data_IF_806828088808
#
_entry.id   IF_806828088808
#
_cell.length_a   1.000
_cell.length_b   1.000
_cell.length_c   1.000
_cell.angle_alpha   90.00
_cell.angle_beta   90.00
_cell.angle_gamma   90.00
#
_symmetry.space_group_name_H-M   'P 1'
#
loop_
_entity.id
_entity.type
_entity.pdbx_description
1 polymer ?
#
# COMPACT_ATOMS: atom_id res chain seq x y z
N UNK A 1 26.89 9.42 10.42
CA UNK A 1 25.70 9.99 9.36
C UNK A 1 25.85 9.67 7.76
N UNK A 2 26.72 8.87 7.63
CA UNK A 2 27.08 8.74 6.37
C UNK A 2 27.07 7.33 5.60
N UNK A 3 26.49 6.23 6.78
CA UNK A 3 26.55 5.27 6.43
C UNK A 3 25.11 4.52 5.02
N UNK A 4 23.84 5.17 5.41
CA UNK A 4 22.59 4.60 5.19
C UNK A 4 22.97 4.93 3.55
N UNK A 5 23.38 6.42 3.21
CA UNK A 5 23.67 6.84 1.82
C UNK A 5 24.79 5.92 0.85
N UNK A 6 25.90 5.17 1.81
CA UNK A 6 26.48 4.66 1.44
C UNK A 6 26.00 2.92 0.54
N UNK A 7 25.48 2.38 1.62
CA UNK A 7 24.48 1.43 1.64
C UNK A 7 23.41 1.22 0.59
N UNK A 8 22.73 2.46 0.63
CA UNK A 8 21.50 3.10 -0.79
C UNK A 8 22.38 2.94 -2.02
N UNK A 9 23.84 3.51 -2.11
CA UNK A 9 23.93 3.50 -3.15
C UNK A 9 24.60 2.44 -3.79
N UNK A 10 25.25 1.28 -3.01
CA UNK A 10 25.54 0.09 -3.19
C UNK A 10 24.41 -0.70 -3.55
N UNK A 11 23.56 -0.55 -2.90
CA UNK A 11 22.14 -1.36 -3.67
C UNK A 11 21.62 -1.03 -4.86
N UNK A 12 21.74 0.82 -5.15
CA UNK A 12 21.26 1.08 -6.46
C UNK A 12 21.85 0.45 -7.22
N UNK A 13 23.39 0.51 -6.94
CA UNK A 13 24.38 -0.46 -8.37
C UNK A 13 24.53 -1.63 -8.64
N UNK A 14 24.29 -2.27 -7.58
CA UNK A 14 24.21 -4.00 -7.22
C UNK A 14 22.58 -4.24 -8.03
N UNK A 15 21.34 -3.15 -7.73
CA UNK A 15 20.51 -3.39 -8.45
C UNK A 15 20.58 -3.05 -9.92
N UNK A 16 21.39 -2.14 -10.33
CA UNK A 16 21.19 -2.06 -12.02
C UNK A 16 21.81 -2.82 -12.42
N UNK A 17 23.19 -3.64 -11.59
CA UNK A 17 23.89 -4.67 -12.68
C UNK A 17 23.20 -5.89 -12.55
N UNK A 18 22.56 -6.21 -11.65
CA UNK A 18 21.79 -7.45 -11.72
C UNK A 18 20.31 -7.50 -12.74
N UNK A 19 20.25 -6.28 -12.16
CA UNK A 19 18.60 -5.98 -13.43
C UNK A 19 18.92 -5.24 -14.51
N UNK A 20 19.59 -5.67 -15.64
CA UNK A 20 19.76 -4.57 -16.95
C UNK A 20 18.58 -4.03 -17.42
N UNK A 21 17.79 -3.36 -17.10
CA UNK A 21 16.50 -2.57 -16.99
C UNK A 21 15.61 -1.90 -16.32
N UNK A 22 16.47 -1.75 -14.83
CA UNK A 22 15.87 -0.85 -14.33
C UNK A 22 16.19 0.92 -14.49
N UNK A 23 14.86 1.34 -15.42
CA UNK A 23 15.50 2.82 -15.77
C UNK A 23 15.72 4.24 -14.90
N UNK A 24 17.12 4.89 -14.25
CA UNK A 24 17.16 5.53 -13.48
C UNK A 24 16.05 6.75 -12.49
N UNK A 25 14.71 6.48 -13.71
CA UNK A 25 13.72 7.21 -13.34
C UNK A 25 13.01 6.46 -11.99
N UNK A 26 13.11 4.97 -12.05
CA UNK A 26 12.52 3.74 -11.12
C UNK A 26 13.22 4.27 -9.44
N UNK A 27 14.47 5.32 -9.80
CA UNK A 27 15.09 5.40 -8.44
C UNK A 27 14.76 6.84 -8.02
N UNK A 28 14.07 7.62 -8.51
CA UNK A 28 13.05 8.76 -8.07
C UNK A 28 11.84 8.03 -7.57
N UNK A 29 10.83 7.26 -8.43
CA UNK A 29 9.67 6.80 -7.62
C UNK A 29 9.69 6.11 -6.65
N UNK A 30 10.61 6.59 -5.35
CA UNK A 30 10.84 5.53 -4.50
C UNK A 30 9.68 5.94 -3.08
N UNK A 31 9.18 4.81 -2.90
CA UNK A 31 8.49 5.56 -2.16
C UNK A 31 8.12 6.50 -0.74
N UNK A 32 9.87 6.56 -0.23
CA UNK A 32 10.28 7.73 0.47
C UNK A 32 9.76 9.02 -0.14
N UNK A 33 9.95 9.16 -1.40
CA UNK A 33 9.46 10.86 -1.54
C UNK A 33 7.94 11.24 -2.10
N UNK A 34 7.05 10.52 -1.92
CA UNK A 34 5.56 9.91 -2.04
C UNK A 34 5.10 10.82 -1.26
N UNK A 35 4.24 11.85 -1.59
CA UNK A 35 2.86 11.87 -0.80
C UNK A 35 1.99 11.48 -0.40
N UNK A 36 0.88 11.61 0.24
CA UNK A 36 -0.31 10.32 0.46
C UNK A 36 -1.10 10.52 -0.73
N UNK A 37 -1.50 11.08 -1.36
CA UNK A 37 -2.13 10.67 -2.31
C UNK A 37 -1.48 9.65 -3.43
N UNK A 38 -0.26 9.84 -3.53
CA UNK A 38 0.67 8.50 -4.05
C UNK A 38 0.60 7.64 -3.56
N UNK A 39 1.09 7.31 -2.36
CA UNK A 39 0.83 6.34 -1.08
C UNK A 39 -0.52 5.56 -1.05
N UNK A 40 -1.85 6.45 -1.51
CA UNK A 40 -3.09 5.63 -1.28
C UNK A 40 -3.47 4.68 -2.59
N UNK A 41 -2.90 5.77 -3.64
CA UNK A 41 -2.98 5.32 -5.30
C UNK A 41 -2.25 4.00 -5.36
N UNK A 42 -0.99 4.14 -4.79
CA UNK A 42 -0.01 2.62 -4.84
C UNK A 42 -0.93 1.45 -4.01
N UNK A 43 -1.37 1.82 -2.89
CA UNK A 43 -2.13 0.43 -2.46
C UNK A 43 -3.40 0.43 -3.09
N UNK A 44 -4.26 1.30 -3.59
CA UNK A 44 -5.22 0.96 -4.10
C UNK A 44 -5.48 -0.08 -5.69
N UNK A 45 -3.89 0.20 -6.14
CA UNK A 45 -3.60 0.06 -7.54
C UNK A 45 -3.00 -1.64 -7.10
N UNK A 46 -2.27 -2.12 -5.89
CA UNK A 46 -2.15 -3.21 -5.24
C UNK A 46 -3.00 -4.04 -5.12
N UNK A 47 -4.22 -3.14 -4.50
CA UNK A 47 -5.51 -3.99 -4.65
C UNK A 47 -6.22 -4.54 -5.24
N UNK A 48 -6.45 -3.83 -6.60
CA UNK A 48 -7.21 -4.19 -7.37
C UNK A 48 -6.19 -5.25 -8.28
N UNK A 49 -5.22 -4.82 -8.48
CA UNK A 49 -4.34 -6.55 -8.80
C UNK A 49 -4.56 -7.06 -8.15
N UNK A 50 -4.55 -7.60 -6.67
CA UNK A 50 -4.54 -8.82 -5.85
C UNK A 50 -6.20 -9.34 -6.26
N UNK A 51 -7.18 -8.32 -6.66
CA UNK A 51 -8.28 -9.20 -6.78
C UNK A 51 -9.03 -9.60 -8.52
N UNK A 52 -7.80 -8.86 -9.48
CA UNK A 52 -8.12 -9.18 -10.73
C UNK A 52 -7.20 -10.11 -10.97
N UNK A 53 -5.88 -10.89 -10.64
CA UNK A 53 -5.05 -11.94 -10.61
C UNK A 53 -4.74 -12.70 -10.20
N UNK A 54 -4.79 -13.97 -10.28
CA UNK A 54 -4.37 -15.34 -9.58
C UNK A 54 -3.00 -15.03 -9.02
N UNK A 55 -2.39 -14.03 -9.71
CA UNK A 55 -0.95 -13.59 -9.55
C UNK A 55 -0.44 -13.22 -8.12
N UNK A 56 -1.56 -12.73 -7.37
CA UNK A 56 -1.31 -12.46 -5.98
C UNK A 56 -0.69 -13.72 -5.35
N UNK A 57 -0.16 -14.71 -5.48
CA UNK A 57 0.31 -15.71 -4.91
C UNK A 57 2.02 -15.32 -5.15
N UNK A 58 2.67 -14.78 -5.77
CA UNK A 58 3.69 -14.57 -6.03
C UNK A 58 4.34 -13.27 -5.64
N UNK A 59 3.58 -12.34 -5.37
CA UNK A 59 3.53 -11.06 -4.32
C UNK A 59 3.17 -11.32 -2.81
N UNK A 60 2.25 -12.40 -2.72
CA UNK A 60 1.98 -13.01 -1.15
C UNK A 60 3.38 -13.87 -0.83
N UNK A 61 4.25 -14.57 -1.77
CA UNK A 61 5.04 -15.59 -1.61
C UNK A 61 6.43 -14.62 -1.58
N UNK A 62 6.95 -13.40 -1.90
CA UNK A 62 7.72 -12.60 -1.92
C UNK A 62 7.97 -11.83 -0.97
N UNK A 63 6.38 -11.18 -0.04
CA UNK A 63 5.95 -11.02 1.07
C UNK A 63 6.66 -11.99 2.29
N UNK A 64 6.24 -13.27 1.82
CA UNK A 64 6.19 -14.40 2.90
C UNK A 64 7.63 -14.37 3.28
N UNK A 65 8.71 -14.65 1.89
CA UNK A 65 10.35 -14.57 2.10
C UNK A 65 10.92 -14.00 2.61
N UNK A 66 10.80 -12.70 2.48
CA UNK A 66 11.35 -11.90 2.69
C UNK A 66 11.07 -11.33 4.45
N UNK A 67 9.91 -12.07 5.13
CA UNK A 67 9.41 -11.78 6.49
C UNK A 67 9.10 -10.69 6.75
N UNK A 68 8.75 -9.83 5.90
CA UNK A 68 8.70 -8.30 6.13
C UNK A 68 7.19 -7.74 6.89
N UNK A 69 6.54 -8.55 7.00
CA UNK A 69 5.30 -8.20 7.97
C UNK A 69 4.74 -9.32 8.51
N UNK A 70 5.47 -10.88 9.22
CA UNK A 70 5.12 -11.27 9.65
C UNK A 70 4.49 -10.95 11.55
N UNK A 71 2.86 -11.91 11.59
CA UNK A 71 2.15 -11.54 12.65
C UNK A 71 2.21 -9.79 12.68
N UNK A 72 2.11 -9.08 11.48
CA UNK A 72 1.74 -7.51 11.16
C UNK A 72 0.57 -7.37 12.26
N UNK A 73 -0.74 -8.34 12.10
CA UNK A 73 -1.66 -7.94 13.09
C UNK A 73 -1.49 -7.38 14.68
N UNK A 74 -0.37 -7.78 15.39
CA UNK A 74 0.15 -8.02 16.56
C UNK A 74 0.31 -6.48 17.16
N UNK A 75 1.04 -5.86 16.10
CA UNK A 75 0.89 -4.19 15.79
C UNK A 75 0.16 -3.49 15.88
N UNK A 76 -1.27 -3.91 15.71
CA UNK A 76 -2.36 -2.80 15.38
C UNK A 76 -2.80 -2.38 17.14
N UNK A 77 -3.37 -1.32 16.91
CA UNK A 77 -3.81 -0.49 18.26
C UNK A 77 -5.11 0.38 18.52
N UNK A 78 -5.75 0.36 19.14
CA UNK A 78 -7.31 1.61 19.09
C UNK A 78 -7.76 0.68 17.65
N UNK A 79 -8.38 2.07 17.24
CA UNK A 79 -9.56 1.45 15.96
C UNK A 79 -8.77 0.51 14.65
N UNK A 80 -7.76 0.68 14.69
CA UNK A 80 -7.17 -0.08 13.67
C UNK A 80 -7.60 -1.78 13.97
N UNK A 81 -7.45 -2.03 15.37
CA UNK A 81 -7.78 -3.74 15.64
C UNK A 81 -9.52 -3.64 15.40
N UNK A 82 -10.70 -3.23 15.56
CA UNK A 82 -11.35 -3.16 15.21
C UNK A 82 -12.02 -3.17 13.78
N UNK A 83 -11.02 -2.34 12.67
CA UNK A 83 -11.30 -2.61 11.54
C UNK A 83 -10.51 -4.01 10.68
N UNK A 84 -9.70 -4.45 11.07
CA UNK A 84 -8.87 -5.94 10.94
C UNK A 84 -9.81 -6.90 11.75
N UNK A 85 -10.42 -6.85 12.64
CA UNK A 85 -12.14 -7.78 13.17
C UNK A 85 -13.19 -7.15 12.68
N UNK A 86 -13.20 -6.61 11.61
CA UNK A 86 -14.32 -6.25 11.19
C UNK A 86 -15.28 -7.47 10.24
N UNK A 87 -14.21 -8.44 9.34
CA UNK A 87 -14.50 -9.44 8.68
C UNK A 87 -15.13 -10.66 9.74
N UNK A 88 -14.72 -10.71 10.99
CA UNK A 88 -15.44 -11.50 12.08
C UNK A 88 -16.62 -11.77 12.44
N UNK A 89 -17.08 -9.95 12.17
CA UNK A 89 -18.34 -9.62 12.94
C UNK A 89 -19.29 -9.79 11.22
N UNK A 90 -18.58 -8.91 9.99
CA UNK A 90 -19.62 -9.31 9.28
C UNK A 90 -19.05 -10.14 7.99
N UNK A 91 -19.43 -11.06 7.89
CA UNK A 91 -18.97 -12.03 7.33
C UNK A 91 -19.41 -11.96 5.68
N UNK A 92 -19.69 -10.68 4.64
CA UNK A 92 -19.85 -10.39 3.27
C UNK A 92 -18.26 -10.00 3.11
N UNK A 93 -17.80 -9.44 4.53
CA UNK A 93 -16.49 -8.84 4.38
C UNK A 93 -15.38 -10.12 4.31
N UNK A 94 -14.11 -10.18 3.31
CA UNK A 94 -13.37 -11.46 2.92
C UNK A 94 -12.42 -10.80 3.95
N UNK A 95 -11.89 -12.30 4.91
CA UNK A 95 -10.73 -11.81 5.84
C UNK A 95 -8.99 -11.35 5.19
N UNK A 96 -8.79 -10.99 6.24
CA UNK A 96 -7.56 -10.88 5.90
C UNK A 96 -6.38 -11.75 6.86
N UNK A 97 -5.98 -12.69 6.00
CA UNK A 97 -5.65 -14.44 6.16
C UNK A 97 -3.76 -14.42 5.93
N UNK A 98 -3.59 -13.63 4.54
CA UNK A 98 -2.59 -13.68 3.66
C UNK A 98 -1.70 -12.47 3.90
N UNK A 99 -0.39 -12.79 3.91
CA UNK A 99 0.52 -11.36 4.14
C UNK A 99 0.37 -10.15 3.09
N UNK A 100 -0.37 -10.23 2.14
CA UNK A 100 -0.74 -9.22 0.99
C UNK A 100 -2.08 -9.08 1.53
N UNK A 101 -2.70 -9.55 2.22
CA UNK A 101 -3.92 -8.87 2.80
C UNK A 101 -3.22 -7.34 3.81
N UNK A 102 -2.22 -7.75 4.27
CA UNK A 102 -1.32 -6.30 4.55
C UNK A 102 -2.47 -4.92 3.85
N UNK A 103 -2.08 -5.04 2.53
CA UNK A 103 -2.10 -4.19 1.42
C UNK A 103 -3.36 -3.30 1.32
N UNK A 104 -4.34 -4.69 1.43
CA UNK A 104 -5.83 -4.77 1.46
C UNK A 104 -6.46 -3.97 3.08
N UNK A 105 -6.10 -4.40 4.05
CA UNK A 105 -5.53 -3.63 5.32
C UNK A 105 -5.76 -2.18 5.37
N UNK A 106 -4.43 -1.78 4.87
CA UNK A 106 -3.84 -0.38 4.34
C UNK A 106 -5.21 -0.01 4.20
N UNK A 107 -5.42 -0.15 3.01
CA UNK A 107 -6.45 0.77 2.02
C UNK A 107 -7.54 0.98 2.97
N UNK A 108 -8.09 -0.05 3.80
CA UNK A 108 -9.26 -0.52 4.68
C UNK A 108 -9.21 0.79 5.62
N UNK A 109 -8.28 1.26 6.44
CA UNK A 109 -8.09 1.88 6.84
C UNK A 109 -7.99 3.88 6.65
N UNK A 110 -7.79 3.85 5.31
CA UNK A 110 -8.45 4.97 4.48
C UNK A 110 -9.70 5.36 3.90
N UNK A 111 -10.81 4.29 4.17
CA UNK A 111 -12.18 3.81 3.83
C UNK A 111 -12.82 4.00 4.96
N UNK A 112 -12.35 3.40 6.23
CA UNK A 112 -13.35 2.78 6.90
C UNK A 112 -12.77 3.53 8.35
N UNK A 113 -11.87 4.02 8.68
CA UNK A 113 -11.87 4.44 9.84
C UNK A 113 -12.66 5.41 10.30
N UNK A 114 -12.89 6.02 9.68
CA UNK A 114 -14.33 7.32 10.19
C UNK A 114 -15.95 6.89 9.97
N UNK A 115 -15.92 5.70 9.90
CA UNK A 115 -17.48 5.29 9.71
C UNK A 115 -18.16 5.21 10.69
N UNK A 116 -19.09 5.19 11.51
CA UNK A 116 -20.22 6.13 12.61
C UNK A 116 -20.09 5.05 13.81
N UNK A 117 -20.12 3.82 13.49
CA UNK A 117 -19.71 2.82 14.45
C UNK A 117 -18.66 2.33 15.02
N UNK A 118 -17.07 2.89 14.90
CA UNK A 118 -16.28 3.16 14.92
C UNK A 118 -15.83 4.75 15.77
N UNK A 119 -16.49 5.32 16.13
CA UNK A 119 -16.86 6.76 16.58
C UNK A 119 -16.48 6.64 18.23
N UNK A 120 -16.86 5.68 19.03
CA UNK A 120 -16.34 5.50 20.14
C UNK A 120 -15.16 5.08 20.51
N UNK A 121 -14.75 3.86 19.78
CA UNK A 121 -13.41 3.52 19.59
C UNK A 121 -12.47 4.42 19.60
N UNK A 122 -12.78 5.42 18.45
CA UNK A 122 -11.52 6.31 18.01
C UNK A 122 -11.88 7.34 19.28
N UNK A 123 -12.61 7.79 20.02
CA UNK A 123 -12.82 8.48 21.05
C UNK A 123 -13.55 9.84 20.40
N UNK A 124 -14.25 10.13 19.29
CA UNK A 124 -15.02 10.54 18.74
C UNK A 124 -13.93 11.80 17.26
N UNK A 125 -12.75 11.42 17.69
CA UNK A 125 -11.64 12.15 16.72
C UNK A 125 -11.88 11.99 15.34
N UNK A 126 -11.91 12.59 14.73
CA UNK A 126 -11.95 12.20 12.80
C UNK A 126 -10.55 12.26 12.98
N UNK A 127 -10.21 11.36 11.87
CA UNK A 127 -8.90 11.10 11.52
C UNK A 127 -8.60 11.55 9.95
N UNK A 128 -8.22 12.49 9.59
CA UNK A 128 -7.71 13.40 7.99
C UNK A 128 -6.32 12.31 7.54
N UNK A 129 -6.36 12.00 6.64
CA UNK A 129 -5.73 11.11 5.78
C UNK A 129 -4.02 11.28 6.53
N UNK A 130 -3.55 12.26 6.77
CA UNK A 130 -2.02 12.19 6.93
C UNK A 130 -2.29 12.06 9.00
N UNK A 131 -3.11 12.20 9.54
CA UNK A 131 -3.46 11.25 10.59
C UNK A 131 -3.18 9.67 10.95
N UNK A 132 -3.89 9.20 9.80
CA UNK A 132 -4.09 7.27 8.89
C UNK A 132 -2.42 7.19 8.93
N UNK A 133 -1.71 8.17 7.73
CA UNK A 133 -0.46 7.86 7.75
C UNK A 133 0.33 8.08 8.69
N UNK A 134 0.74 8.62 9.69
CA UNK A 134 1.59 9.18 10.81
C UNK A 134 1.49 7.46 11.94
N UNK A 135 -0.10 7.22 11.95
CA UNK A 135 -0.50 6.06 12.52
C UNK A 135 0.11 4.78 11.78
N UNK A 136 0.10 4.37 10.59
CA UNK A 136 0.32 3.14 10.11
C UNK A 136 1.68 3.33 9.69
N UNK A 137 2.31 4.60 9.78
CA UNK A 137 4.52 4.43 9.75
C UNK A 137 4.84 4.06 11.03
N UNK A 138 3.86 4.06 11.94
CA UNK A 138 3.99 3.94 13.70
C UNK A 138 4.12 2.59 13.53
N UNK A 139 2.91 1.77 13.41
CA UNK A 139 2.46 0.49 13.17
C UNK A 139 3.42 -0.54 12.18
N UNK A 140 3.72 0.08 11.35
CA UNK A 140 4.41 -0.66 9.98
C UNK A 140 5.36 0.19 9.40
N UNK A 141 6.38 0.02 10.09
CA UNK A 141 7.54 1.14 9.68
C UNK A 141 7.84 0.99 8.71
N UNK A 142 8.18 1.64 7.20
CA UNK A 142 8.80 0.89 5.63
C UNK A 142 8.00 0.19 4.97
N UNK A 143 6.19 0.44 5.48
CA UNK A 143 5.53 -0.32 4.06
C UNK A 143 5.29 -0.28 3.20
N UNK A 144 5.23 0.89 2.52
CA UNK A 144 5.22 1.46 1.18
C UNK A 144 6.51 0.79 0.04
N UNK A 145 7.98 1.13 0.91
CA UNK A 145 9.23 0.67 0.70
C UNK A 145 9.46 -0.76 0.25
N UNK A 146 9.03 -1.59 1.56
CA UNK A 146 8.82 -3.14 1.43
C UNK A 146 8.25 -3.67 0.18
N UNK A 147 7.02 -3.64 0.36
CA UNK A 147 6.30 -3.73 -0.95
C UNK A 147 6.14 -3.78 -2.05
N UNK A 148 7.02 -1.99 -2.19
CA UNK A 148 7.58 -1.95 -3.70
C UNK A 148 8.67 -2.64 -3.98
N UNK A 149 9.53 -3.26 -2.79
CA UNK A 149 10.28 -3.87 -3.21
C UNK A 149 9.93 -5.57 -3.73
N UNK A 150 9.09 -5.98 -2.94
CA UNK A 150 8.48 -7.34 -3.16
C UNK A 150 7.58 -7.46 -4.23
N UNK A 151 7.30 -5.94 -4.28
CA UNK A 151 6.22 -6.03 -6.10
C UNK A 151 7.44 -6.15 -7.28
N UNK A 152 8.41 -5.62 -6.90
CA UNK A 152 9.93 -5.56 -7.70
C UNK A 152 10.08 -7.13 -8.25
N UNK A 153 10.58 -7.52 -7.09
CA UNK A 153 10.43 -9.08 -7.03
C UNK A 153 9.57 -10.23 -7.65
N UNK A 154 8.53 -9.97 -7.26
CA UNK A 154 7.68 -10.68 -7.46
C UNK A 154 7.55 -10.43 -8.90
N UNK A 155 7.47 -9.05 -9.73
CA UNK A 155 7.10 -8.81 -11.07
C UNK A 155 8.16 -9.40 -12.16
N UNK A 156 9.33 -9.78 -11.49
CA UNK A 156 10.79 -10.31 -12.27
C UNK A 156 10.12 -11.77 -12.58
N UNK A 157 8.97 -12.75 -11.73
CA UNK A 157 8.75 -13.97 -11.82
C UNK A 157 7.45 -13.62 -12.57
N UNK A 158 6.76 -12.68 -13.34
CA UNK A 158 5.74 -12.20 -14.17
C UNK A 158 6.27 -12.41 -15.33
N UNK A 159 6.07 -13.55 -16.19
CA UNK A 159 7.02 -13.09 -17.49
C UNK A 159 6.01 -12.42 -18.69
N UNK A 160 4.61 -12.03 -18.38
CA UNK A 160 4.06 -11.02 -18.87
C UNK A 160 4.04 -9.34 -18.32
N UNK A 161 4.63 -9.22 -17.13
CA UNK A 161 4.00 -7.89 -16.77
C UNK A 161 5.28 -6.53 -17.06
N UNK A 162 6.20 -6.66 -17.88
CA UNK A 162 6.98 -5.95 -18.43
C UNK A 162 6.27 -4.56 -19.18
N UNK A 163 5.09 -5.11 -19.89
CA UNK A 163 4.08 -4.07 -20.36
C UNK A 163 3.27 -3.28 -19.26
N UNK A 164 2.91 -3.97 -18.20
CA UNK A 164 1.79 -3.46 -17.51
C UNK A 164 2.10 -2.59 -16.28
N UNK A 165 3.63 -3.34 -15.89
CA UNK A 165 4.27 -1.98 -14.67
C UNK A 165 4.71 -1.00 -15.55
N UNK A 166 5.23 -0.86 -17.13
CA UNK A 166 5.43 -0.16 -17.91
C UNK A 166 4.03 0.71 -18.19
N UNK A 167 3.35 0.68 -18.36
CA UNK A 167 1.96 1.48 -19.30
C UNK A 167 1.47 2.11 -18.02
N UNK A 168 1.49 1.52 -16.69
CA UNK A 168 0.62 2.25 -15.84
C UNK A 168 1.55 2.72 -14.87
N UNK A 169 2.66 2.48 -14.35
CA UNK A 169 3.88 3.40 -14.03
C UNK A 169 4.44 4.63 -14.45
N UNK A 170 4.23 4.16 -16.04
CA UNK A 170 4.73 5.52 -16.78
C UNK A 170 3.00 6.75 -16.92
N UNK A 171 1.78 6.14 -16.29
CA UNK A 171 1.00 7.09 -16.22
C UNK A 171 1.07 7.85 -15.12
N UNK A 172 2.03 6.74 -14.24
CA UNK A 172 2.28 7.94 -12.98
C UNK A 172 2.83 9.09 -12.87
N UNK A 173 3.77 9.21 -13.92
CA UNK A 173 4.52 10.53 -14.36
C UNK A 173 3.43 11.52 -14.88
N UNK A 174 2.67 11.27 -15.36
CA UNK A 174 1.28 11.95 -16.37
C UNK A 174 0.10 12.42 -16.12
N UNK A 175 -0.37 11.59 -14.73
CA UNK A 175 -1.40 12.40 -14.02
C UNK A 175 -1.05 13.59 -12.53
N UNK A 176 -0.71 14.16 -13.39
CA UNK A 176 -0.07 15.46 -12.93
C UNK A 176 -1.01 17.11 -13.27
N UNK A 177 -2.40 16.50 -13.85
CA UNK A 177 -2.87 17.70 -14.75
C UNK A 177 -4.54 17.75 -14.59
N UNK A 178 -5.15 16.91 -13.91
CA UNK A 178 -7.07 17.08 -14.02
C UNK A 178 -7.02 16.18 -12.67
N UNK A 179 -7.25 16.49 -11.32
CA UNK A 179 -8.43 16.20 -10.95
C UNK A 179 -7.91 16.39 -9.48
N UNK A 180 -8.20 17.67 -8.67
CA UNK A 180 -8.22 18.18 -7.48
C UNK A 180 -9.38 17.12 -6.61
N UNK A 181 -8.99 16.48 -5.42
CA UNK A 181 -9.70 16.23 -4.40
C UNK A 181 -10.61 16.63 -3.73
N UNK A 182 -11.45 17.35 -4.73
CA UNK A 182 -13.15 17.77 -3.87
C UNK A 182 -14.17 17.51 -4.46
N UNK A 183 -13.90 15.99 -5.19
CA UNK A 183 -15.23 15.11 -5.45
C UNK A 183 -15.50 13.93 -4.88
N UNK A 184 -14.21 13.47 -4.37
CA UNK A 184 -14.84 11.73 -3.46
C UNK A 184 -15.51 12.18 -2.32
N UNK A 185 -15.66 13.37 -1.44
CA UNK A 185 -16.65 14.10 -1.01
C UNK A 185 -17.69 13.62 -0.70
N UNK A 186 -18.49 14.05 -2.46
CA UNK A 186 -19.69 13.89 -2.33
C UNK A 186 -20.68 13.12 -2.88
N UNK A 187 -19.63 11.31 -2.89
CA UNK A 187 -20.81 10.72 -3.38
C UNK A 187 -21.09 9.42 -2.18
N UNK A 188 -20.20 10.19 -0.80
CA UNK A 188 -20.80 9.09 0.25
C UNK A 188 -22.48 9.40 0.65
N UNK A 189 -23.04 10.50 -0.12
CA UNK A 189 -24.15 11.25 0.53
C UNK A 189 -25.97 11.03 -0.20
N UNK A 190 -25.76 10.01 -1.26
CA UNK A 190 -26.47 9.84 -2.15
C UNK A 190 -27.29 8.30 -1.83
N UNK A 191 -26.96 7.63 -0.76
CA UNK A 191 -27.65 6.53 -0.64
C UNK A 191 -28.27 6.29 0.69
N UNK A 192 -28.96 7.16 0.92
CA UNK A 192 -29.99 7.48 1.91
C UNK A 192 -31.28 8.75 1.53
N UNK A 193 -32.27 7.89 0.71
CA UNK A 193 -33.66 8.55 0.67
C UNK A 193 -34.45 7.11 0.65
#
# INVERSE_FOLDING_TARGET
MASWLQQFLEYIDDARTKLNHISPIMLLDQPYFWNFSEKFGFSHKIRNMIKVHDNWTALNCAIQRNGTFLSWQNHLVGVYVEIYNRPTIDKSIKPYKAYVDLVRFVEATYVHVNESHYAKVRGHKIFYPEDIERDLVLMFPNFYTNIFKDLYVAADQWKDVPRLLSEDLLKLSSVQKSETPSAMAKNARSSFT
#
